data_IF_102775525977
#
_entry.id   IF_102775525977
#
_cell.length_a   1.000
_cell.length_b   1.000
_cell.length_c   1.000
_cell.angle_alpha   90.00
_cell.angle_beta   90.00
_cell.angle_gamma   90.00
#
_symmetry.space_group_name_H-M   'P 1'
#
loop_
_entity.id
_entity.type
_entity.pdbx_description
1 polymer ?
#
# COMPACT_ATOMS: atom_id res chain seq x y z
N UNK A 1 -19.27 -11.80 -22.64
CA UNK A 1 -19.44 -10.94 -20.95
C UNK A 1 -18.72 -12.30 -20.27
N UNK A 2 -17.15 -11.62 -19.66
CA UNK A 2 -16.67 -11.98 -19.07
C UNK A 2 -17.25 -12.28 -17.71
N UNK A 3 -17.42 -13.72 -17.16
CA UNK A 3 -17.70 -13.88 -16.11
C UNK A 3 -16.91 -13.35 -15.00
N UNK A 4 -17.81 -12.55 -13.98
CA UNK A 4 -16.89 -12.01 -12.62
C UNK A 4 -15.81 -12.90 -12.28
N UNK A 5 -14.68 -12.33 -12.51
CA UNK A 5 -13.87 -13.10 -11.90
C UNK A 5 -13.65 -12.53 -10.15
N UNK A 6 -14.06 -13.58 -9.68
CA UNK A 6 -14.17 -13.47 -7.58
C UNK A 6 -12.70 -13.39 -7.74
N UNK A 7 -12.23 -12.19 -7.31
CA UNK A 7 -10.59 -12.49 -6.85
C UNK A 7 -10.94 -12.25 -5.59
N UNK A 8 -10.29 -13.41 -4.68
CA UNK A 8 -9.91 -12.94 -3.42
C UNK A 8 -9.65 -11.68 -3.08
N UNK A 9 -10.08 -11.03 -1.56
CA UNK A 9 -10.02 -9.72 -1.26
C UNK A 9 -8.38 -9.76 -1.38
N UNK A 10 -7.39 -8.27 -2.09
CA UNK A 10 -6.27 -8.44 -1.89
C UNK A 10 -5.54 -8.64 -0.79
N UNK A 11 -5.14 -9.43 0.09
CA UNK A 11 -4.60 -9.45 0.90
C UNK A 11 -3.75 -8.51 1.75
N UNK A 12 -3.92 -8.10 2.80
CA UNK A 12 -3.26 -6.87 3.65
C UNK A 12 -1.91 -7.90 4.09
N UNK A 13 -0.35 -7.83 3.63
CA UNK A 13 0.12 -7.74 4.74
C UNK A 13 -0.09 -8.14 6.18
N UNK A 14 0.02 -9.25 6.70
CA UNK A 14 -0.67 -8.77 8.50
C UNK A 14 0.82 -8.55 9.35
N UNK A 15 -0.46 -7.26 10.36
CA UNK A 15 0.93 -6.21 10.82
C UNK A 15 1.38 -7.46 11.85
N UNK A 16 2.74 -6.76 11.88
CA UNK A 16 3.58 -7.15 13.34
C UNK A 16 3.12 -6.40 14.64
N UNK A 17 3.01 -7.60 15.95
CA UNK A 17 3.18 -9.31 15.54
C UNK A 17 2.13 -10.07 15.13
N UNK A 18 2.52 -10.83 14.43
CA UNK A 18 1.44 -12.32 13.95
C UNK A 18 -0.14 -12.55 14.64
N UNK A 19 0.49 -12.29 15.86
CA UNK A 19 -0.96 -12.59 16.95
C UNK A 19 -2.10 -11.68 17.14
N UNK A 20 -1.62 -10.25 16.25
CA UNK A 20 -2.66 -9.40 16.33
C UNK A 20 -3.52 -9.01 14.59
N UNK A 21 -3.42 -9.93 13.81
CA UNK A 21 -3.56 -9.64 12.98
C UNK A 21 -4.18 -11.10 12.09
N UNK A 22 -5.00 -10.56 10.51
CA UNK A 22 -5.10 -11.32 9.57
C UNK A 22 -3.35 -11.49 9.27
N UNK A 23 -3.53 -13.03 9.27
CA UNK A 23 -2.50 -13.95 8.65
C UNK A 23 -3.05 -14.09 7.07
N UNK A 24 -2.50 -13.82 5.86
CA UNK A 24 -2.24 -14.07 4.61
C UNK A 24 -1.66 -15.75 4.48
N UNK A 25 -2.39 -16.31 3.35
CA UNK A 25 -2.57 -17.73 3.15
C UNK A 25 -1.11 -18.20 2.52
N UNK A 26 -0.73 -17.12 1.88
CA UNK A 26 0.33 -16.87 1.03
C UNK A 26 1.46 -15.55 1.24
N UNK A 27 2.83 -15.37 0.82
CA UNK A 27 3.61 -14.71 1.08
C UNK A 27 2.60 -13.27 0.48
N UNK A 28 3.05 -12.22 0.96
CA UNK A 28 2.45 -10.93 0.26
C UNK A 28 3.01 -10.47 -0.77
N UNK A 29 4.42 -10.79 -1.37
CA UNK A 29 4.94 -10.68 -2.70
C UNK A 29 3.63 -11.56 -3.68
N UNK A 30 3.53 -12.62 -3.28
CA UNK A 30 2.56 -13.36 -4.50
C UNK A 30 1.47 -12.69 -4.57
N UNK A 31 0.68 -11.93 -3.61
CA UNK A 31 -0.44 -10.81 -3.47
C UNK A 31 -0.32 -9.86 -4.31
N UNK A 32 0.60 -9.44 -4.09
CA UNK A 32 1.36 -8.01 -5.55
C UNK A 32 1.53 -8.28 -6.59
N UNK A 33 2.33 -9.79 -7.18
CA UNK A 33 2.09 -10.36 -8.42
C UNK A 33 0.91 -10.77 -8.93
N UNK A 34 -0.62 -10.85 -8.23
CA UNK A 34 -1.20 -11.27 -8.39
C UNK A 34 -2.32 -10.39 -8.94
N UNK A 35 -2.18 -8.85 -8.26
CA UNK A 35 -2.43 -8.10 -8.51
C UNK A 35 -1.74 -7.07 -9.49
N UNK A 36 -0.93 -7.13 -10.19
CA UNK A 36 -0.26 -6.44 -11.03
C UNK A 36 -0.90 -7.23 -12.51
N UNK A 37 -0.73 -9.04 -12.39
CA UNK A 37 -1.43 -10.27 -13.46
C UNK A 37 -3.03 -9.63 -13.78
N UNK A 38 -3.56 -9.15 -12.12
CA UNK A 38 -4.90 -8.89 -12.53
C UNK A 38 -5.21 -7.31 -13.32
N UNK A 39 -4.80 -6.73 -13.08
CA UNK A 39 -4.52 -5.15 -13.66
C UNK A 39 -4.07 -5.51 -15.11
N UNK A 40 -3.16 -6.01 -15.21
CA UNK A 40 -2.74 -6.30 -17.07
C UNK A 40 -3.80 -6.94 -17.64
N UNK A 41 -4.11 -7.62 -17.28
CA UNK A 41 -5.82 -8.87 -17.92
C UNK A 41 -6.78 -7.54 -18.07
N UNK A 42 -7.09 -6.74 -17.04
CA UNK A 42 -7.98 -5.77 -17.18
C UNK A 42 -7.62 -4.81 -18.48
N UNK A 43 -6.48 -4.53 -18.37
CA UNK A 43 -6.19 -3.56 -19.67
C UNK A 43 -6.17 -4.47 -20.69
N UNK A 44 -5.66 -5.69 -20.93
CA UNK A 44 -5.67 -6.61 -22.21
C UNK A 44 -7.51 -6.30 -22.88
N UNK A 45 -8.57 -6.69 -21.69
CA UNK A 45 -9.85 -6.32 -21.73
C UNK A 45 -10.38 -5.22 -22.01
N UNK A 46 -9.83 -4.18 -21.80
CA UNK A 46 -10.80 -2.68 -21.52
C UNK A 46 -10.38 -1.99 -22.69
N UNK A 47 -11.25 -0.97 -23.66
CA UNK A 47 -11.22 -0.17 -24.45
C UNK A 47 -10.17 0.18 -24.62
N UNK A 48 -9.37 0.61 -25.53
CA UNK A 48 -8.32 1.57 -25.57
C UNK A 48 -8.31 3.05 -25.03
N UNK A 49 -9.15 3.60 -24.84
CA UNK A 49 -9.71 5.06 -24.36
C UNK A 49 -9.82 4.79 -23.30
N UNK A 50 -10.20 3.85 -22.48
CA UNK A 50 -9.94 4.06 -20.74
C UNK A 50 -8.59 3.80 -20.19
N UNK A 51 -8.34 4.76 -19.03
CA UNK A 51 -7.53 4.94 -18.84
C UNK A 51 -7.28 4.50 -17.34
N UNK A 52 -5.92 2.70 -17.20
CA UNK A 52 -6.14 2.40 -16.16
C UNK A 52 -5.19 2.77 -15.10
N UNK A 53 -5.46 2.73 -13.84
CA UNK A 53 -4.67 3.09 -13.06
C UNK A 53 -4.11 1.74 -11.83
N UNK A 54 -2.90 1.35 -11.65
CA UNK A 54 -2.83 0.49 -10.99
C UNK A 54 -2.80 0.85 -9.36
N UNK A 55 -2.71 0.13 -8.61
CA UNK A 55 -2.00 0.37 -6.92
C UNK A 55 -2.21 -0.52 -5.96
N UNK A 56 -1.96 -0.30 -4.75
CA UNK A 56 -1.84 -1.79 -3.96
C UNK A 56 -0.38 -2.03 -3.78
N UNK A 57 0.77 -1.46 -4.51
CA UNK A 57 2.03 -1.39 -4.86
C UNK A 57 3.43 -1.18 -3.67
N UNK A 58 2.44 -0.44 -2.43
CA UNK A 58 3.13 -0.33 -1.13
C UNK A 58 4.23 -1.51 -0.46
N UNK A 59 3.43 -2.42 -0.74
CA UNK A 59 4.54 -3.75 -0.21
C UNK A 59 5.84 -3.76 -1.20
N UNK A 60 5.77 -3.35 -1.74
CA UNK A 60 7.35 -3.44 -2.80
C UNK A 60 7.96 -2.40 -2.88
N UNK A 61 8.24 -1.27 -1.13
CA UNK A 61 8.89 -0.28 -0.36
C UNK A 61 10.05 -0.12 -1.77
N UNK A 62 11.19 -0.10 -1.40
CA UNK A 62 12.42 0.56 -1.80
C UNK A 62 12.09 0.65 -3.42
N UNK A 63 11.70 -1.36 -3.98
CA UNK A 63 11.34 -1.09 -5.31
C UNK A 63 10.64 -0.67 -6.02
N UNK A 64 9.41 -0.05 -5.31
CA UNK A 64 8.52 0.41 -6.20
C UNK A 64 8.44 1.18 -6.95
N UNK A 65 9.40 1.99 -7.20
CA UNK A 65 9.66 2.88 -8.72
C UNK A 65 9.97 2.05 -9.51
N UNK A 66 10.77 1.15 -9.33
CA UNK A 66 11.22 0.61 -10.55
C UNK A 66 10.42 -0.09 -10.87
N UNK A 67 9.54 -1.03 -10.15
CA UNK A 67 8.45 -2.03 -10.89
C UNK A 67 7.22 -0.96 -11.36
N UNK A 68 7.26 -0.02 -10.67
CA UNK A 68 6.00 0.93 -11.34
C UNK A 68 6.10 1.83 -12.52
N UNK A 69 7.37 2.07 -12.81
CA UNK A 69 7.68 2.88 -14.01
C UNK A 69 7.97 1.53 -15.24
N UNK A 70 8.15 0.09 -14.77
CA UNK A 70 8.00 -0.39 -15.65
C UNK A 70 6.97 -0.97 -15.79
N UNK A 71 5.58 -1.30 -14.77
CA UNK A 71 4.29 -1.03 -15.13
C UNK A 71 3.63 0.05 -16.40
N UNK A 72 4.37 0.84 -15.94
CA UNK A 72 3.74 2.14 -17.55
C UNK A 72 4.35 2.10 -18.25
N UNK A 73 5.80 1.27 -18.09
CA UNK A 73 6.22 1.13 -19.38
C UNK A 73 5.97 0.44 -20.60
N UNK A 74 5.58 -0.80 -20.09
CA UNK A 74 4.90 -1.56 -20.69
C UNK A 74 3.87 -1.75 -20.89
N UNK A 75 2.71 -0.26 -20.68
CA UNK A 75 1.45 -0.07 -21.04
C UNK A 75 0.86 -0.93 -20.35
N UNK A 76 0.62 -1.84 -18.81
CA UNK A 76 0.36 -2.25 -18.24
C UNK A 76 -0.64 -1.34 -17.68
N UNK A 77 -0.52 -0.12 -16.87
CA UNK A 77 -1.17 0.77 -16.24
C UNK A 77 -0.98 2.37 -17.24
N UNK A 78 -1.75 3.17 -16.91
CA UNK A 78 -1.39 4.26 -17.55
C UNK A 78 -0.91 5.21 -16.03
N UNK A 79 -1.22 4.57 -15.02
CA UNK A 79 -0.96 5.60 -13.89
C UNK A 79 -1.05 4.86 -12.46
N UNK A 80 0.06 5.35 -11.92
CA UNK A 80 0.13 4.40 -10.36
C UNK A 80 -0.81 5.43 -9.48
N UNK A 81 -1.26 4.33 -8.51
CA UNK A 81 -2.41 5.16 -7.62
C UNK A 81 -1.45 4.83 -6.38
N UNK A 82 -0.79 5.99 -5.51
CA UNK A 82 -0.12 5.56 -4.61
C UNK A 82 -1.41 5.71 -3.02
N UNK A 83 -1.50 4.96 -2.07
CA UNK A 83 -2.08 5.28 -1.00
C UNK A 83 -2.07 5.45 0.17
N UNK A 84 -1.63 4.57 1.57
CA UNK A 84 -1.26 5.16 2.46
C UNK A 84 0.26 5.08 2.63
N UNK A 85 1.04 4.75 1.85
CA UNK A 85 2.50 5.21 1.47
C UNK A 85 2.65 6.65 2.15
N UNK A 86 1.97 7.72 1.00
CA UNK A 86 1.35 8.92 1.20
C UNK A 86 1.57 9.60 2.64
N UNK A 87 0.86 8.81 3.50
CA UNK A 87 1.24 9.16 5.05
C UNK A 87 2.31 9.16 5.64
N UNK A 88 3.17 8.42 5.59
CA UNK A 88 4.31 8.32 6.06
C UNK A 88 5.45 9.06 5.29
N UNK A 89 5.27 9.34 4.20
CA UNK A 89 6.25 9.89 3.19
C UNK A 89 5.67 10.97 1.89
N UNK A 90 4.86 11.98 2.62
CA UNK A 90 3.92 12.99 1.02
C UNK A 90 4.77 13.85 0.16
N UNK A 91 6.35 13.42 0.35
CA UNK A 91 7.27 14.15 -0.46
C UNK A 91 7.95 13.14 -1.33
N UNK A 92 7.37 11.86 -1.33
CA UNK A 92 7.77 10.52 -1.95
C UNK A 92 8.24 11.07 -3.46
N UNK A 93 7.16 11.10 -4.17
CA UNK A 93 7.75 11.71 -5.53
C UNK A 93 8.82 12.85 -5.98
N UNK A 94 8.45 13.76 -4.89
CA UNK A 94 9.54 15.11 -5.10
C UNK A 94 10.66 14.47 -4.94
N UNK A 95 10.78 13.04 -3.85
CA UNK A 95 12.38 13.04 -3.49
C UNK A 95 12.99 12.16 -4.66
N UNK A 96 12.03 11.24 -4.94
CA UNK A 96 12.72 10.11 -6.29
C UNK A 96 12.65 11.29 -7.45
N UNK A 97 12.23 11.96 -7.98
CA UNK A 97 12.70 12.98 -9.04
C UNK A 97 13.94 13.31 -8.98
N UNK A 98 14.04 14.34 -7.66
CA UNK A 98 15.77 14.96 -7.60
C UNK A 98 16.26 14.05 -6.92
N UNK A 99 16.30 13.32 -6.26
CA UNK A 99 17.73 12.22 -5.93
C UNK A 99 17.78 10.72 -6.67
N UNK A 100 16.57 10.54 -7.39
CA UNK A 100 16.79 8.88 -8.33
C UNK A 100 16.43 8.15 -6.94
N UNK A 101 16.53 8.13 -5.31
CA UNK A 101 16.06 7.71 -4.62
C UNK A 101 15.29 7.73 -3.91
N UNK A 102 14.81 6.57 -2.82
CA UNK A 102 14.09 6.72 -1.84
C UNK A 102 14.33 6.88 -0.49
N UNK A 103 14.18 7.56 0.82
CA UNK A 103 14.91 7.24 1.74
C UNK A 103 13.97 6.16 2.55
N UNK A 104 14.29 5.24 2.82
CA UNK A 104 14.09 3.47 3.50
C UNK A 104 13.84 3.47 4.61
N UNK A 105 14.02 5.03 5.06
CA UNK A 105 13.64 5.08 6.65
C UNK A 105 11.96 5.98 6.65
N UNK A 106 11.24 6.41 5.39
CA UNK A 106 10.13 7.08 5.29
C UNK A 106 9.26 6.22 4.59
N UNK A 107 9.72 4.82 4.21
CA UNK A 107 8.81 4.30 3.42
C UNK A 107 7.56 3.53 4.18
N UNK A 108 6.64 3.47 3.87
CA UNK A 108 5.82 2.87 4.45
C UNK A 108 5.93 1.01 4.65
N UNK A 109 6.30 0.62 5.91
CA UNK A 109 6.52 -1.21 6.55
C UNK A 109 5.29 -1.53 6.90
N UNK A 110 4.28 -1.38 6.23
CA UNK A 110 2.61 -1.55 6.26
C UNK A 110 2.11 -2.52 7.42
N UNK A 111 2.32 -1.56 8.68
CA UNK A 111 2.37 -2.20 9.96
C UNK A 111 0.41 -1.98 10.35
N UNK A 112 -0.17 -0.89 9.39
CA UNK A 112 -1.48 -0.52 9.44
C UNK A 112 -2.02 -0.12 10.27
N UNK A 113 -1.62 0.79 11.41
CA UNK A 113 -1.68 1.69 12.46
C UNK A 113 -2.89 2.56 12.20
N UNK A 114 -2.43 3.50 10.63
CA UNK A 114 -3.27 4.34 9.84
C UNK A 114 -4.67 3.93 9.64
N UNK A 115 -5.20 2.57 9.66
CA UNK A 115 -6.55 1.97 9.36
C UNK A 115 -7.08 1.67 10.73
N UNK A 116 -6.33 0.97 11.62
CA UNK A 116 -6.71 0.73 12.99
C UNK A 116 -7.42 1.67 13.98
N UNK A 117 -6.54 3.40 13.70
CA UNK A 117 -6.46 4.17 14.29
C UNK A 117 -7.94 5.04 14.53
N UNK A 118 -8.66 5.08 13.18
CA UNK A 118 -9.81 5.96 12.78
C UNK A 118 -11.12 4.53 12.99
N UNK A 119 -10.35 3.39 13.13
CA UNK A 119 -11.46 2.47 13.22
C UNK A 119 -12.04 2.21 14.88
N UNK A 120 -11.04 2.89 15.89
CA UNK A 120 -11.42 3.32 17.04
C UNK A 120 -11.38 4.54 17.45
N UNK A 121 -12.26 5.39 16.46
CA UNK A 121 -12.60 7.28 16.27
C UNK A 121 -11.45 7.61 16.77
N UNK A 122 -10.44 7.72 16.68
CA UNK A 122 -9.09 8.64 16.12
C UNK A 122 -8.75 8.98 15.07
N UNK A 123 -8.06 9.93 15.02
CA UNK A 123 -7.33 10.74 13.82
C UNK A 123 -6.35 10.09 12.93
N UNK A 124 -6.58 9.42 11.66
CA UNK A 124 -5.69 8.51 11.11
C UNK A 124 -4.54 9.32 10.74
N UNK A 125 -3.39 8.18 10.23
CA UNK A 125 -2.05 9.03 10.31
C UNK A 125 -0.86 8.25 10.23
N UNK A 126 0.24 8.25 10.14
CA UNK A 126 1.31 7.28 10.39
C UNK A 126 2.09 7.34 11.56
N UNK A 127 1.56 6.71 12.75
CA UNK A 127 2.05 6.90 13.66
C UNK A 127 3.28 6.22 13.88
N UNK A 128 4.29 5.14 13.04
CA UNK A 128 5.65 4.73 13.36
C UNK A 128 5.80 5.09 12.91
N UNK A 129 5.92 6.71 11.83
CA UNK A 129 7.02 6.88 11.13
C UNK A 129 7.29 8.46 10.45
N UNK A 130 5.81 9.03 11.05
CA UNK A 130 5.83 10.50 11.23
C UNK A 130 5.90 11.20 12.66
N UNK A 131 6.66 12.12 12.57
CA UNK A 131 7.20 12.57 13.51
C UNK A 131 5.87 13.24 14.73
N UNK A 132 5.15 14.14 13.48
CA UNK A 132 4.08 14.74 14.50
C UNK A 132 2.62 13.93 15.05
N UNK A 133 2.47 12.62 14.17
CA UNK A 133 1.47 11.84 14.87
C UNK A 133 2.02 11.05 16.31
N UNK A 134 3.37 10.65 15.94
CA UNK A 134 4.06 10.48 17.44
C UNK A 134 3.78 10.68 18.60
N UNK A 135 3.73 12.41 18.48
CA UNK A 135 3.84 13.05 19.39
C UNK A 135 2.08 13.44 19.90
N UNK A 136 1.43 12.83 19.04
CA UNK A 136 -0.24 12.92 19.36
C UNK A 136 -0.40 12.04 20.40
N UNK A 137 -1.62 12.12 21.21
CA UNK A 137 -1.80 11.40 22.42
C UNK A 137 -2.99 10.43 22.07
N UNK A 138 -3.06 10.39 20.78
CA UNK A 138 -3.39 8.78 20.39
C UNK A 138 -2.79 7.82 19.88
N UNK A 139 -1.17 8.40 19.91
CA UNK A 139 0.15 7.38 19.99
C UNK A 139 0.17 6.38 20.78
N UNK A 140 -0.25 6.80 22.59
CA UNK A 140 0.13 6.17 23.37
C UNK A 140 -1.80 5.38 24.33
N UNK A 141 -2.73 5.35 23.07
CA UNK A 141 -4.12 4.81 23.17
C UNK A 141 -3.95 3.88 22.25
N UNK A 142 -3.21 3.96 21.02
CA UNK A 142 -2.91 2.91 19.92
C UNK A 142 -2.65 1.18 20.82
N UNK A 143 -1.61 1.44 21.88
CA UNK A 143 -0.52 0.35 21.95
C UNK A 143 -1.96 -0.65 22.66
N UNK A 144 -2.94 0.01 23.51
CA UNK A 144 -3.76 -1.24 24.50
C UNK A 144 -5.36 -1.41 23.27
N UNK A 145 -4.84 -0.50 22.02
CA UNK A 145 -6.46 -0.85 21.15
C UNK A 145 -5.53 -2.24 20.16
N UNK A 146 -4.16 -1.84 19.75
CA UNK A 146 -3.66 -2.81 19.37
C UNK A 146 -3.92 -4.65 19.62
N UNK A 147 -4.11 -4.49 20.80
CA UNK A 147 -4.35 -5.99 21.84
C UNK A 147 -5.64 -6.05 22.05
N UNK A 148 -6.62 -5.84 21.66
CA UNK A 148 -8.08 -5.87 21.32
C UNK A 148 -8.39 -6.62 19.92
N UNK A 149 -8.02 -6.43 18.73
CA UNK A 149 -7.76 -6.69 17.74
C UNK A 149 -7.16 -8.44 17.32
#
# INVERSE_FOLDING_TARGET
LVPPVSLPPVQRPAPLPPSYGYQPACDPRIDVERQIQVVRQIREAAPANLAIAGCAYSYLQDFLPHVTQRLVREGWVDVVGLGRIVLSYPDMLSEAMTNGALMSMRICRTFSDCTTVPRNGMISGCFPLDEYHQTRPEFDQLKPNKKKI
#
